data_IF_175565454013
#
_entry.id   IF_175565454013
#
_cell.length_a   1.000
_cell.length_b   1.000
_cell.length_c   1.000
_cell.angle_alpha   90.00
_cell.angle_beta   90.00
_cell.angle_gamma   90.00
#
_symmetry.space_group_name_H-M   'P 1'
#
loop_
_entity.id
_entity.type
_entity.pdbx_description
1 polymer ?
#
# COMPACT_ATOMS: atom_id res chain seq x y z
N UNK A 1 -10.43 -17.91 25.13
CA UNK A 1 -11.34 -16.30 25.94
C UNK A 1 -9.55 -16.03 26.27
N UNK A 2 -9.04 -14.57 26.44
CA UNK A 2 -7.71 -13.97 26.18
C UNK A 2 -7.26 -13.62 27.60
N UNK A 3 -5.93 -14.60 27.94
CA UNK A 3 -5.24 -14.26 29.29
C UNK A 3 -4.88 -12.61 29.56
N UNK A 4 -4.75 -12.25 28.16
CA UNK A 4 -4.70 -10.75 28.41
C UNK A 4 -5.87 -9.93 28.29
N UNK A 5 -5.97 -8.26 28.55
CA UNK A 5 -6.56 -7.39 28.23
C UNK A 5 -6.21 -6.94 26.74
N UNK A 6 -6.06 -6.91 25.27
CA UNK A 6 -5.88 -6.39 24.21
C UNK A 6 -6.48 -5.29 23.99
N UNK A 7 -6.10 -4.39 23.30
CA UNK A 7 -6.69 -3.93 22.69
C UNK A 7 -7.24 -3.85 21.59
N UNK A 8 -8.38 -3.54 21.42
CA UNK A 8 -9.27 -3.11 20.07
C UNK A 8 -8.79 -3.46 18.71
N UNK A 9 -9.51 -3.86 17.45
CA UNK A 9 -8.85 -3.73 16.02
C UNK A 9 -10.10 -4.39 15.12
N UNK A 10 -9.99 -3.35 14.20
CA UNK A 10 -10.70 -3.42 13.17
C UNK A 10 -10.79 -5.34 12.73
N UNK A 11 -12.20 -4.95 12.49
CA UNK A 11 -12.41 -6.43 11.73
C UNK A 11 -12.62 -5.85 10.29
N UNK A 12 -12.06 -7.74 9.44
CA UNK A 12 -12.38 -7.61 8.10
C UNK A 12 -13.88 -7.38 7.60
N UNK A 13 -13.81 -6.56 6.57
CA UNK A 13 -13.31 -6.02 5.54
C UNK A 13 -13.00 -4.57 6.39
N UNK A 14 -11.70 -4.72 6.37
CA UNK A 14 -11.10 -2.75 7.42
C UNK A 14 -10.96 -2.01 6.15
N UNK A 15 -11.91 -0.58 6.87
CA UNK A 15 -11.53 0.72 5.93
C UNK A 15 -10.32 0.93 6.47
N UNK A 16 -9.46 0.73 7.78
CA UNK A 16 -8.73 1.68 8.29
C UNK A 16 -7.54 0.66 9.32
N UNK A 17 -6.33 0.97 9.87
CA UNK A 17 -5.58 -0.21 9.71
C UNK A 17 -5.01 -1.37 9.08
N UNK A 18 -5.23 -0.83 7.91
CA UNK A 18 -4.54 -1.85 6.77
C UNK A 18 -3.29 -2.19 7.14
N UNK A 19 -3.71 -3.61 6.68
CA UNK A 19 -1.68 -4.11 6.66
C UNK A 19 -1.79 -4.27 4.62
N UNK A 20 -1.13 -3.69 4.09
CA UNK A 20 -0.96 -3.72 2.57
C UNK A 20 0.31 -4.45 2.41
N UNK A 21 0.32 -5.66 2.12
CA UNK A 21 1.53 -6.50 1.76
C UNK A 21 2.25 -6.23 0.45
N UNK A 22 3.71 -6.42 0.64
CA UNK A 22 4.61 -6.65 -0.84
C UNK A 22 4.68 -8.10 -0.92
N UNK A 23 4.53 -8.70 -2.22
CA UNK A 23 4.70 -9.82 -2.68
C UNK A 23 5.46 -9.30 -3.67
N UNK A 24 6.47 -10.24 -3.64
CA UNK A 24 7.99 -9.87 -4.21
C UNK A 24 7.89 -11.01 -5.80
N UNK A 25 7.00 -12.11 -5.34
CA UNK A 25 7.45 -13.57 -6.01
C UNK A 25 7.36 -14.69 -5.16
N UNK A 26 6.89 -14.47 -3.99
CA UNK A 26 6.01 -15.61 -3.40
C UNK A 26 5.48 -16.62 -3.93
N UNK A 27 5.99 -18.11 -3.93
CA UNK A 27 5.51 -19.52 -4.26
C UNK A 27 4.34 -19.54 -3.62
N UNK A 28 3.12 -20.47 -4.58
CA UNK A 28 1.89 -20.64 -3.61
C UNK A 28 1.87 -21.28 -2.19
N UNK A 29 3.01 -22.21 -2.38
CA UNK A 29 3.13 -22.91 -0.56
C UNK A 29 3.81 -21.68 0.19
N UNK A 30 4.55 -20.53 0.08
CA UNK A 30 4.59 -19.32 0.50
C UNK A 30 3.73 -18.37 1.08
N UNK A 31 2.47 -18.30 -0.01
CA UNK A 31 1.37 -17.72 0.45
C UNK A 31 0.46 -18.77 1.42
N UNK A 32 0.65 -19.69 0.96
CA UNK A 32 -0.61 -20.61 1.67
C UNK A 32 0.56 -20.95 3.64
N UNK A 33 1.55 -20.90 3.65
CA UNK A 33 2.28 -20.36 5.19
C UNK A 33 1.86 -19.31 5.50
N UNK A 34 2.19 -18.33 5.00
CA UNK A 34 1.72 -16.56 5.52
C UNK A 34 0.42 -16.61 5.79
N UNK A 35 -0.51 -17.11 5.01
CA UNK A 35 -2.34 -17.07 5.56
C UNK A 35 -2.40 -17.85 6.57
N UNK A 36 -1.66 -18.86 6.46
CA UNK A 36 -2.14 -20.33 7.55
C UNK A 36 -1.96 -19.20 9.02
N UNK A 37 -0.88 -18.78 9.25
CA UNK A 37 0.04 -18.25 10.41
C UNK A 37 -0.76 -16.64 10.59
N UNK A 38 -0.57 -15.75 9.60
CA UNK A 38 -0.75 -14.24 9.39
C UNK A 38 -2.28 -14.07 8.28
N UNK A 39 -2.60 -14.53 8.05
CA UNK A 39 -3.72 -14.36 6.76
C UNK A 39 -5.09 -13.50 7.95
N UNK A 40 -5.41 -13.47 8.74
CA UNK A 40 -6.32 -12.42 9.54
C UNK A 40 -5.67 -11.29 9.61
N UNK A 41 -4.24 -10.86 9.61
CA UNK A 41 -3.62 -9.66 9.71
C UNK A 41 -3.75 -8.46 8.29
N UNK A 42 -3.63 -9.47 7.06
CA UNK A 42 -3.23 -9.11 6.08
C UNK A 42 -4.79 -8.63 5.07
N UNK A 43 -4.74 -7.43 4.85
CA UNK A 43 -6.03 -6.76 3.76
C UNK A 43 -5.85 -6.60 2.55
N UNK A 44 -4.60 -6.33 2.27
CA UNK A 44 -3.97 -6.46 0.54
C UNK A 44 -2.87 -6.84 0.20
N UNK A 45 -3.21 -7.70 -0.56
CA UNK A 45 -1.24 -8.00 -1.54
C UNK A 45 -1.24 -7.33 -2.59
N UNK A 46 -0.52 -6.24 -2.95
CA UNK A 46 0.60 -5.40 -4.03
C UNK A 46 1.19 -6.71 -4.73
N UNK A 47 1.35 -6.90 -6.28
CA UNK A 47 2.12 -7.99 -6.69
C UNK A 47 3.04 -6.58 -6.87
N UNK A 48 4.51 -6.68 -6.61
CA UNK A 48 5.34 -5.89 -6.48
C UNK A 48 5.61 -5.37 -8.06
N UNK A 49 5.34 -3.98 -8.66
CA UNK A 49 5.54 -3.40 -9.66
C UNK A 49 5.36 -4.20 -11.23
N UNK A 50 6.23 -4.84 -12.17
CA UNK A 50 5.66 -5.66 -12.87
C UNK A 50 5.48 -7.41 -12.78
N UNK A 51 6.20 -7.63 -11.28
CA UNK A 51 6.21 -9.29 -11.27
C UNK A 51 4.92 -9.96 -11.93
N UNK A 52 3.83 -9.58 -11.74
CA UNK A 52 2.84 -10.67 -12.34
C UNK A 52 2.98 -10.94 -13.68
N UNK A 53 3.29 -10.06 -15.04
CA UNK A 53 4.09 -10.41 -15.77
C UNK A 53 4.89 -11.20 -16.20
N UNK A 54 5.63 -11.73 -15.22
CA UNK A 54 6.80 -12.87 -15.30
C UNK A 54 6.14 -14.06 -14.26
N UNK A 55 5.52 -13.76 -13.53
CA UNK A 55 4.83 -14.74 -12.60
C UNK A 55 4.50 -16.67 -13.24
N UNK A 56 5.13 -17.37 -13.51
CA UNK A 56 5.15 -19.01 -14.48
C UNK A 56 3.42 -19.00 -13.73
N UNK A 57 3.26 -18.98 -12.55
CA UNK A 57 2.07 -19.75 -12.31
C UNK A 57 0.75 -18.73 -11.15
N UNK A 58 1.05 -17.05 -11.49
CA UNK A 58 0.21 -16.13 -11.27
C UNK A 58 -1.29 -16.69 -11.30
N UNK A 59 -2.39 -17.26 -11.88
CA UNK A 59 -3.30 -17.98 -11.57
C UNK A 59 -3.68 -18.53 -10.19
N UNK A 60 -3.31 -19.53 -10.06
CA UNK A 60 -2.69 -20.42 -8.71
C UNK A 60 -2.22 -19.63 -7.78
N UNK A 61 -1.63 -18.37 -7.75
CA UNK A 61 -0.92 -17.65 -6.85
C UNK A 61 -2.39 -16.42 -6.36
N UNK A 62 -3.28 -16.36 -7.20
CA UNK A 62 -4.13 -15.49 -6.95
C UNK A 62 -5.50 -16.20 -7.16
N UNK A 63 -5.16 -17.66 -7.16
CA UNK A 63 -6.95 -18.55 -6.46
C UNK A 63 -6.69 -18.36 -5.12
N UNK A 64 -5.48 -18.52 -4.54
CA UNK A 64 -5.03 -18.96 -3.09
C UNK A 64 -5.46 -17.48 -2.16
N UNK A 65 -4.86 -16.23 -2.76
CA UNK A 65 -5.36 -15.32 -2.63
C UNK A 65 -6.76 -15.44 -2.16
N UNK A 66 -7.44 -15.47 -3.35
CA UNK A 66 -8.98 -15.54 -3.10
C UNK A 66 -9.26 -16.34 -2.18
N UNK A 67 -9.72 -17.47 -2.14
CA UNK A 67 -9.57 -18.83 -1.02
C UNK A 67 -9.86 -18.25 -0.03
N UNK A 68 -8.59 -17.42 0.68
CA UNK A 68 -8.66 -16.72 1.79
C UNK A 68 -9.61 -15.49 1.98
N UNK A 69 -9.83 -15.07 0.82
CA UNK A 69 -10.42 -13.53 1.13
C UNK A 69 -9.88 -12.62 1.24
N UNK A 70 -8.07 -12.96 0.89
CA UNK A 70 -7.39 -11.20 0.32
C UNK A 70 -7.51 -11.00 -0.81
N UNK A 71 -7.53 -9.77 -1.21
CA UNK A 71 -7.54 -8.76 -2.16
C UNK A 71 -6.41 -9.17 -2.67
N UNK A 72 -6.08 -8.95 -3.95
CA UNK A 72 -4.62 -8.68 -4.85
C UNK A 72 -5.12 -7.56 -5.64
N UNK A 73 -3.70 -7.12 -6.04
CA UNK A 73 -3.77 -5.66 -6.98
C UNK A 73 -1.93 -5.53 -7.53
N UNK A 74 -2.29 -4.98 -8.98
CA UNK A 74 -0.79 -5.02 -9.68
C UNK A 74 -0.49 -4.34 -9.20
N UNK A 75 0.82 -3.63 -9.37
CA UNK A 75 1.50 -2.64 -8.82
C UNK A 75 1.67 -1.54 -10.09
N UNK A 76 1.70 -0.64 -9.28
CA UNK A 76 1.98 1.09 -9.82
C UNK A 76 2.33 1.18 -11.29
N UNK A 77 3.99 0.68 -11.15
CA UNK A 77 4.88 0.86 -12.21
C UNK A 77 4.37 -0.15 -13.67
N UNK A 78 3.55 -1.22 -13.25
CA UNK A 78 3.08 -2.26 -14.48
C UNK A 78 1.91 -1.06 -14.92
N UNK A 79 1.30 -0.37 -14.31
CA UNK A 79 0.44 0.61 -15.39
C UNK A 79 1.05 1.63 -15.49
N UNK A 80 1.67 2.29 -14.96
CA UNK A 80 3.29 3.48 -15.82
C UNK A 80 3.04 2.44 -17.14
N UNK A 81 4.45 1.50 -16.88
CA UNK A 81 4.46 0.50 -18.49
C UNK A 81 3.60 0.59 -19.38
N UNK A 82 2.28 -0.01 -18.70
CA UNK A 82 1.08 0.24 -20.10
C UNK A 82 0.72 1.53 -20.41
N UNK A 83 0.92 2.52 -20.06
CA UNK A 83 0.55 3.76 -19.92
C UNK A 83 1.66 4.40 -20.85
N UNK A 84 2.53 4.47 -20.95
CA UNK A 84 3.89 4.39 -21.92
C UNK A 84 3.76 3.68 -23.15
N UNK A 85 3.64 2.33 -23.06
CA UNK A 85 3.05 1.81 -24.14
C UNK A 85 1.79 2.06 -25.36
N UNK A 86 0.70 2.60 -24.35
CA UNK A 86 -0.44 2.82 -24.99
C UNK A 86 -1.47 1.59 -24.61
N UNK A 87 -1.04 0.69 -23.70
CA UNK A 87 -2.11 -0.33 -23.69
C UNK A 87 -2.49 -0.57 -22.43
N UNK A 88 -3.19 0.83 -21.31
CA UNK A 88 -3.98 0.73 -20.67
C UNK A 88 -5.13 -0.11 -20.67
N UNK A 89 -6.04 0.25 -21.46
CA UNK A 89 -7.44 -0.79 -21.83
C UNK A 89 -6.71 -2.17 -21.88
N UNK A 90 -5.68 -2.69 -22.74
CA UNK A 90 -5.23 -4.24 -22.34
C UNK A 90 -4.97 -4.34 -20.59
N UNK A 91 -4.27 -3.65 -20.13
CA UNK A 91 -4.35 -4.03 -18.64
C UNK A 91 -5.44 -3.76 -17.74
N UNK A 92 -6.31 -2.81 -18.22
CA UNK A 92 -7.65 -2.89 -17.39
C UNK A 92 -8.32 -4.41 -17.98
N UNK A 93 -8.22 -4.50 -19.02
CA UNK A 93 -8.70 -6.00 -19.64
C UNK A 93 -8.26 -7.27 -18.76
N UNK A 94 -6.90 -7.50 -18.70
CA UNK A 94 -6.25 -8.33 -18.02
C UNK A 94 -6.70 -7.98 -16.63
N UNK A 95 -6.27 -6.85 -16.10
CA UNK A 95 -7.13 -7.18 -14.54
C UNK A 95 -8.83 -8.09 -13.95
N UNK A 96 -9.54 -7.36 -14.96
CA UNK A 96 -11.25 -8.08 -15.44
C UNK A 96 -10.82 -10.18 -15.68
N UNK A 97 -9.49 -10.40 -16.44
CA UNK A 97 -9.28 -11.64 -17.01
C UNK A 97 -9.10 -12.53 -15.52
N UNK A 98 -8.19 -11.73 -14.80
CA UNK A 98 -7.47 -12.47 -13.81
C UNK A 98 -8.10 -12.24 -12.69
N UNK A 99 -9.61 -11.80 -12.29
CA UNK A 99 -10.75 -11.24 -11.59
C UNK A 99 -9.94 -10.47 -10.51
N UNK A 100 -9.16 -9.91 -10.65
CA UNK A 100 -8.92 -8.84 -10.07
C UNK A 100 -9.97 -7.42 -9.89
N UNK A 101 -9.73 -6.70 -8.79
CA UNK A 101 -10.85 -5.57 -8.81
C UNK A 101 -10.21 -4.15 -8.40
N UNK A 102 -8.69 -4.02 -7.73
CA UNK A 102 -7.52 -3.61 -7.56
C UNK A 102 -6.94 -3.06 -8.34
N UNK A 103 -6.61 -1.81 -8.23
CA UNK A 103 -5.32 -1.52 -9.38
C UNK A 103 -4.91 -0.28 -8.57
N UNK A 104 -3.45 -0.30 -8.77
CA UNK A 104 -2.36 1.34 -8.42
C UNK A 104 -2.20 1.81 -9.52
N UNK A 105 -2.31 3.10 -9.40
CA UNK A 105 -2.32 4.06 -10.50
C UNK A 105 -0.72 5.28 -9.63
N UNK A 106 0.20 5.09 -10.57
CA UNK A 106 1.00 5.61 -10.24
C UNK A 106 1.82 6.66 -11.19
N UNK A 107 3.42 7.53 -11.10
CA UNK A 107 3.72 7.82 -11.88
C UNK A 107 5.40 8.57 -11.72
N UNK A 108 5.19 7.66 -10.53
CA UNK A 108 7.06 7.34 -10.39
C UNK A 108 8.33 6.90 -11.20
N UNK A 109 8.07 6.37 -12.01
CA UNK A 109 9.21 6.09 -13.51
C UNK A 109 8.40 6.70 -14.54
N UNK A 110 7.47 7.26 -14.55
CA UNK A 110 7.16 7.93 -16.26
C UNK A 110 6.96 9.30 -16.10
N UNK A 111 7.45 10.22 -16.71
CA UNK A 111 6.58 11.68 -16.73
C UNK A 111 5.08 11.75 -16.74
N UNK A 112 4.05 11.78 -15.77
CA UNK A 112 2.77 11.94 -16.63
C UNK A 112 2.08 13.36 -15.66
N UNK A 113 1.37 14.32 -16.53
CA UNK A 113 0.93 14.93 -16.07
C UNK A 113 -0.33 14.61 -15.02
N UNK A 114 -0.48 15.61 -14.85
CA UNK A 114 -0.91 15.48 -12.96
C UNK A 114 -2.42 15.36 -13.34
N UNK A 115 -2.73 16.29 -14.47
CA UNK A 115 -4.43 16.40 -15.03
C UNK A 115 -4.65 14.67 -15.64
N UNK A 116 -3.36 14.29 -16.32
CA UNK A 116 -4.10 13.05 -17.24
C UNK A 116 -3.86 11.80 -16.15
N UNK A 117 -3.06 11.93 -14.93
CA UNK A 117 -3.27 11.23 -13.93
C UNK A 117 -4.51 11.42 -13.46
N UNK A 118 -5.34 12.03 -12.94
CA UNK A 118 -6.70 12.45 -12.52
C UNK A 118 -7.94 11.57 -13.53
N UNK A 119 -7.25 12.43 -14.76
CA UNK A 119 -8.34 11.74 -15.49
C UNK A 119 -8.73 9.99 -15.87
N UNK A 120 -7.01 9.47 -15.33
CA UNK A 120 -6.90 7.99 -15.54
C UNK A 120 -7.46 7.32 -14.35
N UNK A 121 -7.47 7.79 -12.77
CA UNK A 121 -7.83 7.77 -11.83
C UNK A 121 -9.17 7.66 -11.78
N UNK A 122 -10.38 8.44 -12.94
CA UNK A 122 -11.48 8.98 -12.64
C UNK A 122 -12.01 8.25 -13.84
N UNK A 123 -11.65 7.52 -14.84
CA UNK A 123 -11.94 6.53 -15.21
C UNK A 123 -11.77 5.13 -14.60
N UNK A 124 -10.62 4.92 -14.36
CA UNK A 124 -11.06 3.52 -13.51
C UNK A 124 -11.85 3.31 -12.36
N UNK A 125 -12.25 4.02 -11.40
CA UNK A 125 -13.14 4.46 -10.43
C UNK A 125 -14.03 4.14 -11.06
N UNK A 126 -14.73 4.60 -12.23
CA UNK A 126 -16.02 4.49 -13.15
C UNK A 126 -16.13 3.27 -13.61
N UNK A 127 -14.94 2.62 -14.14
CA UNK A 127 -15.16 1.36 -14.56
C UNK A 127 -15.33 0.35 -13.62
N UNK A 128 -15.33 0.43 -11.52
CA UNK A 128 -15.68 -0.32 -11.26
C UNK A 128 -14.82 -0.28 -10.48
N UNK A 129 -13.36 -0.57 -10.68
CA UNK A 129 -12.15 -0.79 -9.86
C UNK A 129 -12.13 0.50 -8.47
N UNK A 130 -11.56 -0.63 -7.48
CA UNK A 130 -11.08 0.49 -6.14
C UNK A 130 -9.36 0.63 -6.58
N UNK A 131 -9.39 1.78 -6.84
CA UNK A 131 -7.82 2.72 -7.15
C UNK A 131 -7.06 2.81 -5.85
N UNK A 132 -6.09 2.61 -6.19
CA UNK A 132 -4.99 3.15 -5.20
C UNK A 132 -4.36 3.96 -6.34
N UNK A 133 -4.23 5.21 -5.80
CA UNK A 133 -2.96 5.96 -6.18
C UNK A 133 -2.13 6.25 -5.16
N UNK A 134 -0.61 6.32 -5.71
CA UNK A 134 0.79 6.51 -5.42
C UNK A 134 1.32 8.20 -5.45
N UNK A 135 1.02 8.82 -4.52
CA UNK A 135 1.95 10.20 -4.44
C UNK A 135 3.56 9.98 -3.75
N UNK A 136 3.90 10.70 -4.73
CA UNK A 136 6.02 10.50 -4.33
C UNK A 136 6.90 10.29 -5.67
N UNK A 137 8.13 10.66 -4.96
CA UNK A 137 9.41 10.93 -6.35
C UNK A 137 9.67 9.47 -6.15
N UNK A 138 10.32 8.61 -7.20
CA UNK A 138 11.38 7.20 -7.15
C UNK A 138 12.79 8.10 -7.02
N UNK A 139 12.85 9.47 -7.86
CA UNK A 139 14.27 9.69 -8.15
C UNK A 139 14.07 10.25 -6.67
N UNK A 140 15.61 10.05 -6.03
CA UNK A 140 16.28 10.49 -4.66
C UNK A 140 16.59 12.13 -4.38
N UNK A 141 16.85 12.52 -5.73
CA UNK A 141 17.40 14.06 -5.94
C UNK A 141 15.91 15.00 -6.29
N UNK A 142 14.55 14.40 -6.88
CA UNK A 142 13.69 14.94 -6.60
C UNK A 142 13.36 15.55 -5.69
N UNK A 143 12.96 16.28 -4.90
CA UNK A 143 12.47 16.82 -3.20
C UNK A 143 11.12 17.21 -3.65
N UNK A 144 9.78 16.91 -3.48
CA UNK A 144 8.58 17.60 -3.86
C UNK A 144 7.95 18.24 -2.32
N UNK A 145 7.82 19.16 -2.47
CA UNK A 145 7.55 20.58 -1.24
C UNK A 145 6.17 19.73 -0.89
N UNK A 146 6.11 19.94 0.53
CA UNK A 146 5.15 19.19 1.81
C UNK A 146 3.81 19.58 0.92
N UNK A 147 3.38 21.02 0.76
CA UNK A 147 2.38 21.40 0.43
C UNK A 147 1.93 20.83 -1.33
N UNK A 148 2.71 20.49 -1.85
CA UNK A 148 2.34 19.86 -3.03
C UNK A 148 1.86 18.20 -3.29
N UNK A 149 2.48 17.79 -2.37
CA UNK A 149 2.20 16.67 -1.53
C UNK A 149 0.69 16.86 -1.12
N UNK A 150 -0.04 17.51 -0.54
CA UNK A 150 -1.10 17.88 -0.06
C UNK A 150 -2.41 18.25 -1.30
N UNK A 151 -2.01 19.15 -1.87
CA UNK A 151 -2.57 19.55 -3.69
C UNK A 151 -2.78 18.00 -3.93
N UNK A 152 -1.91 17.19 -4.32
CA UNK A 152 -1.82 16.20 -5.39
C UNK A 152 -2.98 14.98 -4.34
N UNK A 153 -2.27 14.56 -3.38
CA UNK A 153 -3.23 13.73 -2.52
C UNK A 153 -4.69 13.83 -2.58
N UNK A 154 -5.15 15.12 -2.45
CA UNK A 154 -6.64 15.57 -2.14
C UNK A 154 -7.34 15.57 -3.77
N UNK A 155 -6.23 16.54 -4.96
CA UNK A 155 -6.59 15.94 -6.14
C UNK A 155 -7.38 14.57 -6.92
N UNK A 156 -6.08 13.80 -6.19
CA UNK A 156 -6.18 11.92 -6.55
C UNK A 156 -7.47 11.46 -6.11
N UNK A 157 -7.54 11.70 -4.71
CA UNK A 157 -8.81 11.67 -3.85
C UNK A 157 -10.11 11.99 -4.41
N UNK A 158 -10.09 13.07 -4.81
CA UNK A 158 -11.50 13.94 -5.65
C UNK A 158 -11.64 13.24 -6.73
N UNK A 159 -11.01 12.84 -7.36
CA UNK A 159 -10.81 12.18 -9.01
C UNK A 159 -10.82 10.77 -8.29
N UNK A 160 -11.41 9.89 -7.21
CA UNK A 160 -11.90 9.12 -7.14
C UNK A 160 -10.78 7.79 -6.75
N UNK A 161 -9.71 8.10 -6.29
CA UNK A 161 -9.06 6.98 -5.13
C UNK A 161 -9.32 6.55 -4.20
N UNK A 162 -9.35 5.74 -3.70
CA UNK A 162 -10.34 5.26 -2.58
C UNK A 162 -8.94 5.61 -1.82
N UNK A 163 -7.97 4.71 -2.01
CA UNK A 163 -6.91 5.28 -0.86
C UNK A 163 -5.75 5.99 -1.16
N UNK A 164 -4.70 6.99 -0.72
CA UNK A 164 -3.48 7.43 -1.82
C UNK A 164 -2.28 6.92 -0.68
N UNK A 165 -1.40 6.24 -1.40
CA UNK A 165 -0.20 5.44 -1.11
C UNK A 165 0.72 6.77 -1.33
N UNK A 166 1.67 6.84 0.33
CA UNK A 166 2.79 8.13 0.58
C UNK A 166 3.78 7.02 -0.17
N UNK A 167 4.43 7.38 -0.93
CA UNK A 167 5.51 6.46 -2.11
C UNK A 167 6.76 6.39 -0.72
N UNK A 168 7.77 5.33 -0.46
CA UNK A 168 8.78 5.20 0.21
C UNK A 168 9.67 4.18 -0.69
N UNK A 169 9.14 3.82 -1.41
CA UNK A 169 9.85 2.67 -2.06
C UNK A 169 9.90 1.11 -0.80
N UNK A 170 10.36 -0.16 -1.68
CA UNK A 170 10.17 -1.50 -1.40
C UNK A 170 11.36 -0.69 0.29
N UNK A 171 12.76 -0.23 -0.40
CA UNK A 171 13.85 0.36 0.81
C UNK A 171 13.14 0.72 1.57
N UNK A 172 12.50 1.67 1.76
CA UNK A 172 11.88 2.74 2.61
C UNK A 172 13.24 3.85 3.00
N UNK A 173 13.70 4.30 2.11
CA UNK A 173 14.65 4.97 1.91
C UNK A 173 14.63 6.33 0.67
N UNK A 174 13.12 6.65 0.25
CA UNK A 174 12.79 7.90 -0.66
C UNK A 174 11.67 8.30 0.19
N UNK A 175 11.33 9.43 -0.95
CA UNK A 175 9.76 9.77 -0.55
C UNK A 175 9.53 10.20 0.71
N UNK A 176 8.59 9.81 1.34
CA UNK A 176 8.32 10.21 2.95
C UNK A 176 9.35 9.79 4.10
N UNK A 177 10.27 9.49 3.54
CA UNK A 177 11.77 8.61 4.34
C UNK A 177 13.18 9.76 3.41
N UNK A 178 14.03 9.97 4.15
CA UNK A 178 15.55 10.34 3.74
C UNK A 178 15.89 8.85 3.55
N UNK A 179 17.61 9.29 2.26
CA UNK A 179 18.25 8.14 1.96
C UNK A 179 18.80 7.32 3.40
N UNK A 180 18.74 7.52 4.68
CA UNK A 180 19.35 6.73 5.29
C UNK A 180 18.16 6.24 6.18
N UNK A 181 16.43 6.45 5.94
CA UNK A 181 15.69 6.02 6.22
C UNK A 181 15.01 6.75 6.93
N UNK A 182 15.29 7.80 7.84
CA UNK A 182 14.62 8.71 8.83
C UNK A 182 13.80 9.31 8.01
N UNK A 183 12.61 9.29 9.02
CA UNK A 183 11.38 9.97 8.75
C UNK A 183 11.11 11.32 8.50
N UNK A 184 10.63 11.64 7.10
CA UNK A 184 10.32 13.26 6.78
C UNK A 184 9.41 13.68 7.82
N UNK A 185 9.68 14.02 9.36
CA UNK A 185 7.99 14.44 9.80
C UNK A 185 7.06 15.38 10.05
N UNK A 186 8.20 16.93 9.50
CA UNK A 186 7.58 17.69 9.29
C UNK A 186 7.00 17.48 7.50
N UNK A 187 7.18 16.55 6.73
CA UNK A 187 5.91 16.64 5.29
C UNK A 187 4.95 15.38 5.59
N UNK A 188 5.30 14.28 6.44
CA UNK A 188 3.80 14.03 6.91
C UNK A 188 2.91 14.38 8.13
N UNK A 189 3.71 15.11 8.71
CA UNK A 189 2.53 16.34 9.22
C UNK A 189 1.63 17.32 8.77
N UNK A 190 2.37 17.66 7.82
CA UNK A 190 2.01 19.05 6.42
C UNK A 190 0.49 17.77 6.03
N UNK A 191 0.76 16.95 5.69
CA UNK A 191 0.06 15.90 5.18
C UNK A 191 -1.00 15.19 5.55
N UNK A 192 -0.85 14.86 7.13
CA UNK A 192 -2.36 14.51 8.31
C UNK A 192 -2.74 15.63 8.86
N UNK A 193 -1.58 17.10 8.25
CA UNK A 193 -2.97 18.54 8.96
C UNK A 193 -3.56 18.28 7.26
N UNK A 194 -2.86 17.96 6.13
CA UNK A 194 -4.53 18.28 5.37
C UNK A 194 -5.65 17.45 4.88
N UNK A 195 -4.89 16.17 4.90
CA UNK A 195 -5.66 14.70 4.59
C UNK A 195 -6.02 13.66 6.02
N UNK A 196 -7.22 13.44 5.54
CA UNK A 196 -7.71 12.28 6.89
C UNK A 196 -6.60 10.93 6.54
N UNK A 197 -5.77 10.81 7.94
CA UNK A 197 -5.30 9.87 7.91
C UNK A 197 -5.60 8.44 7.14
N UNK A 198 -7.22 8.33 7.33
CA UNK A 198 -7.28 6.96 7.49
C UNK A 198 -7.74 6.94 5.71
N UNK A 199 -7.79 7.70 5.00
CA UNK A 199 -7.43 7.66 3.48
C UNK A 199 -6.49 7.22 2.75
N UNK A 200 -5.32 7.58 4.06
CA UNK A 200 -3.34 7.48 3.25
C UNK A 200 -3.36 5.87 4.06
N UNK A 201 -2.37 5.58 3.13
CA UNK A 201 -1.37 4.41 2.90
C UNK A 201 -0.05 4.83 2.97
N UNK A 202 0.61 4.65 4.12
CA UNK A 202 2.09 5.53 4.43
C UNK A 202 3.04 3.68 4.56
N UNK A 203 3.71 3.92 3.21
CA UNK A 203 4.62 2.78 2.63
C UNK A 203 6.12 2.67 4.35
N UNK A 204 6.03 1.42 5.02
CA UNK A 204 6.60 1.46 6.28
C UNK A 204 7.35 -0.04 6.14
N UNK A 205 8.16 -0.44 5.24
CA UNK A 205 8.75 -1.54 4.72
C UNK A 205 9.63 -2.21 6.15
N UNK A 206 10.09 -1.31 7.05
CA UNK A 206 10.73 -1.50 8.14
C UNK A 206 10.26 -1.24 9.02
N UNK A 207 11.02 -2.41 10.42
CA UNK A 207 10.21 -1.92 11.64
C UNK A 207 10.09 -0.69 12.31
N UNK A 208 11.45 0.02 12.55
CA UNK A 208 11.71 1.06 12.88
C UNK A 208 10.66 2.41 12.47
N UNK A 209 10.25 2.32 11.10
CA UNK A 209 9.15 3.30 10.56
C UNK A 209 7.57 2.89 10.85
N UNK A 210 7.20 1.44 10.98
CA UNK A 210 5.90 0.96 11.27
C UNK A 210 5.80 1.56 12.98
N UNK A 211 6.79 1.74 13.37
CA UNK A 211 6.97 2.01 15.20
C UNK A 211 6.66 2.93 15.33
N UNK A 212 7.22 3.90 14.21
CA UNK A 212 6.99 5.49 14.21
C UNK A 212 5.72 5.99 14.18
N UNK A 213 4.99 5.33 13.04
CA UNK A 213 3.57 5.55 12.03
C UNK A 213 2.71 5.07 13.19
N UNK A 214 3.03 3.92 14.11
CA UNK A 214 1.87 3.42 15.10
C UNK A 214 2.19 4.69 16.31
N UNK A 215 3.15 4.88 16.79
CA UNK A 215 3.17 5.90 17.91
C UNK A 215 2.67 6.84 17.00
N UNK A 216 2.56 7.80 16.00
CA UNK A 216 2.06 9.00 15.76
C UNK A 216 0.90 9.17 15.33
N UNK A 217 0.45 7.95 14.83
CA UNK A 217 -0.98 8.32 14.33
C UNK A 217 -2.03 6.50 15.29
N UNK A 218 -1.48 6.01 15.91
CA UNK A 218 -1.79 4.63 16.76
C UNK A 218 -1.95 3.46 15.87
N UNK A 219 -2.36 2.92 16.44
CA UNK A 219 -2.58 1.22 15.81
C UNK A 219 -3.53 0.95 14.57
N UNK A 220 -3.69 1.90 14.62
CA UNK A 220 -4.95 1.44 13.14
C UNK A 220 -4.89 2.81 11.79
N UNK A 221 -3.42 3.39 11.63
CA UNK A 221 -2.95 3.78 10.97
C UNK A 221 -2.70 2.54 9.66
N UNK A 222 -3.23 3.10 8.44
CA UNK A 222 -2.63 2.07 7.15
C UNK A 222 -1.07 2.24 6.61
N UNK A 223 -0.26 1.14 6.98
CA UNK A 223 0.51 0.75 6.16
C UNK A 223 0.65 -0.57 5.08
N UNK A 224 1.26 0.03 3.93
CA UNK A 224 2.14 -0.13 3.01
C UNK A 224 3.39 -0.67 2.76
N UNK A 225 3.52 -1.70 1.86
CA UNK A 225 4.90 -2.30 1.28
C UNK A 225 5.42 -3.21 2.75
N UNK A 226 4.46 -4.02 3.64
CA UNK A 226 5.21 -4.19 4.96
C UNK A 226 5.24 -5.88 4.00
N UNK A 227 6.72 -6.48 4.53
CA UNK A 227 6.95 -7.74 4.13
C UNK A 227 5.73 -8.67 4.28
N UNK A 228 5.78 -10.09 3.57
CA UNK A 228 5.15 -11.18 4.17
C UNK A 228 6.18 -11.18 5.57
N UNK A 229 7.05 -11.79 6.09
CA UNK A 229 7.77 -12.32 6.92
C UNK A 229 7.41 -11.28 8.65
N UNK A 230 6.93 -10.07 8.11
CA UNK A 230 7.01 -8.76 8.75
C UNK A 230 5.17 -8.37 9.41
N UNK A 231 4.26 -9.08 8.47
CA UNK A 231 3.38 -9.41 8.99
C UNK A 231 2.87 -9.66 10.17
N UNK A 232 2.74 -10.76 11.12
CA UNK A 232 2.69 -11.57 12.53
C UNK A 232 3.02 -10.39 13.35
N UNK A 233 4.71 -9.97 12.99
CA UNK A 233 5.43 -8.98 13.68
C UNK A 233 4.58 -7.09 13.61
N UNK A 234 3.88 -6.74 12.77
CA UNK A 234 3.40 -5.50 12.75
C UNK A 234 2.08 -6.05 13.30
N UNK A 235 1.14 -6.67 13.43
CA UNK A 235 -0.19 -7.20 14.27
C UNK A 235 0.48 -7.05 15.89
N UNK A 236 1.69 -7.49 15.96
CA UNK A 236 2.22 -7.55 18.13
C UNK A 236 2.29 -5.96 17.78
N UNK A 237 2.82 -5.64 17.01
CA UNK A 237 3.22 -3.67 17.48
C UNK A 237 2.09 -3.44 17.84
N UNK A 238 0.82 -3.46 16.80
CA UNK A 238 -0.34 -2.89 16.70
C UNK A 238 -1.08 -3.33 18.35
N UNK A 239 -0.75 -4.21 18.56
CA UNK A 239 -1.43 -4.76 19.85
C UNK A 239 -1.06 -4.61 21.29
N UNK A 240 0.58 -3.53 20.94
CA UNK A 240 0.90 -3.82 22.55
C UNK A 240 1.71 -4.91 22.74
N UNK A 241 2.01 -5.79 22.05
CA UNK A 241 2.71 -7.19 22.32
C UNK A 241 4.69 -7.14 22.24
N UNK A 242 4.91 -6.19 21.76
CA UNK A 242 6.57 -6.16 21.22
C UNK A 242 6.80 -5.07 21.90
N UNK A 243 8.07 -4.81 22.39
CA UNK A 243 8.63 -3.85 23.36
C UNK A 243 8.65 -2.29 22.83
N UNK A 244 8.54 -2.26 21.81
CA UNK A 244 8.36 -0.94 20.85
C UNK A 244 7.43 0.10 20.62
N UNK A 245 5.94 -0.83 21.68
CA UNK A 245 4.83 -0.63 21.83
C UNK A 245 3.93 -0.71 22.91
N UNK A 246 4.52 -1.47 23.49
CA UNK A 246 4.31 -2.06 24.90
C UNK A 246 3.86 -1.20 25.85
N UNK A 247 2.68 -0.14 26.72
CA UNK A 247 2.37 0.77 27.54
C UNK A 247 3.08 0.73 28.42
N UNK A 248 3.77 1.82 28.53
CA UNK A 248 4.55 1.81 30.44
C UNK A 248 3.53 2.37 31.92
N UNK A 249 3.46 1.25 32.14
CA UNK A 249 2.28 1.79 33.48
C UNK A 249 3.01 2.88 33.94
#
# INVERSE_FOLDING_TARGET
MSFLDLPERSRKPRERGLTHVLDKGLSVAEVDALVEVAGDAVDIVKLGWGTAVVTGNLEAKLARYREHGIPALLGGTLTEIALRDGRLDGLVAWIHELGLRHVEVSDGSIALPLDEKLAIISRLARDGLTVFSEVGSKDQTEIMAPYRWVEQIQAELDAGAWKVVAEARETGTAGIFRPDGEVRMGLIDEIAHGVDVDRLVFEAPRKEQQVWFLKRFGREVNLGNIAPADVLSLETLRLGLRSDTVEQA
#
